data_IF_542480367293
#
_entry.id   IF_542480367293
#
_cell.length_a   1.000
_cell.length_b   1.000
_cell.length_c   1.000
_cell.angle_alpha   90.00
_cell.angle_beta   90.00
_cell.angle_gamma   90.00
#
_symmetry.space_group_name_H-M   'P 1'
#
loop_
_entity.id
_entity.type
_entity.pdbx_description
1 polymer ?
#
# COMPACT_ATOMS: atom_id res chain seq x y z
N UNK A 1 -41.04 -0.70 36.19
CA UNK A 1 -40.48 -1.06 34.97
C UNK A 1 -39.27 -0.02 34.90
N UNK A 2 -38.04 -1.31 34.96
CA UNK A 2 -36.71 -0.63 34.74
C UNK A 2 -36.54 -0.92 33.21
N UNK A 3 -36.17 0.41 32.77
CA UNK A 3 -35.66 0.56 31.20
C UNK A 3 -34.14 0.46 31.74
N UNK A 4 -33.71 -0.75 30.89
CA UNK A 4 -32.25 -1.29 30.95
C UNK A 4 -31.15 -0.38 29.75
N UNK A 5 -30.45 0.72 30.03
CA UNK A 5 -30.07 1.38 28.97
C UNK A 5 -28.61 1.10 28.65
N UNK A 6 -28.72 0.10 27.56
CA UNK A 6 -27.50 -0.81 27.25
C UNK A 6 -26.91 0.18 26.20
N UNK A 7 -25.37 0.86 26.50
CA UNK A 7 -24.83 1.75 26.18
C UNK A 7 -24.07 0.44 25.10
N UNK A 8 -24.02 0.78 23.64
CA UNK A 8 -23.05 -0.03 22.94
C UNK A 8 -22.00 0.91 22.26
N UNK A 9 -20.99 0.40 23.13
CA UNK A 9 -20.00 0.82 22.32
C UNK A 9 -19.56 -0.03 21.25
N UNK A 10 -20.10 1.13 19.94
CA UNK A 10 -19.68 0.86 18.84
C UNK A 10 -18.02 1.51 18.99
N UNK A 11 -16.61 0.32 19.04
CA UNK A 11 -15.49 0.54 18.36
C UNK A 11 -15.76 0.95 17.24
N UNK A 12 -15.66 2.43 17.36
CA UNK A 12 -15.17 3.02 15.89
C UNK A 12 -13.77 2.65 16.16
N UNK A 13 -13.63 1.75 15.09
CA UNK A 13 -12.38 1.28 14.55
C UNK A 13 -11.54 2.19 13.54
N UNK A 14 -10.89 3.17 13.78
CA UNK A 14 -10.71 4.48 13.24
C UNK A 14 -9.20 3.72 12.44
N UNK A 15 -9.31 2.98 11.19
CA UNK A 15 -8.51 2.93 9.93
C UNK A 15 -7.07 4.45 10.41
N UNK A 16 -6.18 4.19 10.74
CA UNK A 16 -5.26 5.19 11.01
C UNK A 16 -4.42 5.45 9.66
N UNK A 17 -4.97 6.06 8.56
CA UNK A 17 -4.07 6.92 7.79
C UNK A 17 -3.22 7.27 7.99
N UNK A 18 -1.74 6.63 8.58
CA UNK A 18 -0.58 7.54 8.62
C UNK A 18 -0.73 8.84 7.23
N UNK A 19 -0.65 9.90 7.87
CA UNK A 19 -0.75 10.99 6.81
C UNK A 19 1.07 11.05 6.83
N UNK A 20 1.68 11.43 5.88
CA UNK A 20 2.92 12.29 5.80
C UNK A 20 3.83 12.37 6.82
N UNK A 21 3.46 12.68 8.23
CA UNK A 21 3.60 12.65 9.42
C UNK A 21 5.26 11.75 9.79
N UNK A 22 5.41 10.56 9.41
CA UNK A 22 6.45 9.81 9.20
C UNK A 22 8.22 10.33 8.39
N UNK A 23 7.25 10.46 6.82
CA UNK A 23 8.58 11.36 6.05
C UNK A 23 8.96 12.77 6.25
N UNK A 24 10.19 13.49 6.21
CA UNK A 24 10.34 14.38 6.22
C UNK A 24 10.05 14.91 4.78
N UNK A 25 9.90 16.42 4.95
CA UNK A 25 10.05 17.03 3.41
C UNK A 25 10.51 16.65 2.15
N UNK A 26 11.82 16.76 3.06
CA UNK A 26 13.07 16.64 1.78
C UNK A 26 12.74 14.99 0.78
N UNK A 27 12.61 13.95 1.57
CA UNK A 27 12.32 12.67 1.13
C UNK A 27 11.20 12.87 0.55
N UNK A 28 9.86 13.38 1.09
CA UNK A 28 9.09 13.28 0.10
C UNK A 28 8.44 14.76 -1.18
N UNK A 29 9.66 15.86 -1.16
CA UNK A 29 9.82 16.26 -2.25
C UNK A 29 11.21 15.25 -3.55
N UNK A 30 11.80 13.88 -3.18
CA UNK A 30 12.65 13.26 -3.88
C UNK A 30 11.49 12.30 -4.37
N UNK A 31 10.69 11.69 -3.68
CA UNK A 31 9.95 10.81 -4.04
C UNK A 31 8.57 11.66 -5.26
N UNK A 32 8.40 12.97 -4.89
CA UNK A 32 7.53 13.87 -6.47
C UNK A 32 8.53 13.59 -7.27
N UNK A 33 9.82 13.96 -7.67
CA UNK A 33 11.00 14.50 -8.55
C UNK A 33 11.42 12.80 -9.16
N UNK A 34 11.42 11.51 -8.70
CA UNK A 34 11.63 10.54 -8.70
C UNK A 34 10.33 10.00 -10.03
N UNK A 35 9.09 10.30 -9.80
CA UNK A 35 8.20 9.62 -9.89
C UNK A 35 7.21 10.16 -10.74
N UNK A 36 7.35 11.90 -10.88
CA UNK A 36 5.76 12.97 -11.51
C UNK A 36 6.61 14.04 -11.94
N UNK A 37 6.51 14.79 -12.63
CA UNK A 37 6.46 16.09 -12.90
C UNK A 37 5.76 17.34 -11.98
N UNK A 38 5.26 16.48 -10.87
CA UNK A 38 4.22 17.46 -10.34
C UNK A 38 5.25 18.37 -9.06
N UNK A 39 4.37 19.37 -8.69
CA UNK A 39 5.37 20.20 -7.47
C UNK A 39 4.52 19.20 -6.28
N UNK A 40 6.12 19.43 -4.85
CA UNK A 40 5.59 18.73 -3.79
C UNK A 40 4.12 19.09 -3.05
N UNK A 41 3.86 20.56 -3.13
CA UNK A 41 1.97 20.69 -3.23
C UNK A 41 1.05 19.83 -3.49
N UNK A 42 1.44 19.39 -4.72
CA UNK A 42 0.27 18.53 -5.81
C UNK A 42 0.63 16.79 -4.58
N UNK A 43 1.36 16.70 -4.09
CA UNK A 43 2.00 15.32 -3.05
C UNK A 43 1.39 15.18 -1.85
N UNK A 44 0.72 16.37 -1.46
CA UNK A 44 0.57 16.80 0.07
C UNK A 44 -0.92 15.41 0.37
N UNK A 45 -1.34 14.68 -0.35
CA UNK A 45 -2.17 14.03 -0.22
C UNK A 45 -1.99 12.54 -0.60
N UNK A 46 -0.33 12.32 -0.87
CA UNK A 46 0.05 11.33 -1.11
C UNK A 46 -0.05 10.16 -0.19
N UNK A 47 -0.87 9.29 -0.40
CA UNK A 47 -0.88 7.93 0.78
C UNK A 47 0.36 6.95 0.91
N UNK A 48 0.96 7.20 2.18
CA UNK A 48 2.57 6.40 2.61
C UNK A 48 1.61 5.74 3.64
N UNK A 49 2.10 4.46 3.50
CA UNK A 49 1.88 3.13 4.31
C UNK A 49 3.69 2.76 4.72
N UNK A 50 3.69 2.71 6.24
CA UNK A 50 4.66 2.19 7.02
C UNK A 50 4.15 1.17 7.34
N UNK A 51 5.03 0.04 6.60
CA UNK A 51 5.08 -1.48 6.68
C UNK A 51 6.10 -2.17 7.88
N UNK A 52 7.30 -1.80 7.79
CA UNK A 52 8.27 -2.34 8.89
C UNK A 52 9.65 -1.41 9.35
N UNK A 53 10.10 -1.49 10.24
CA UNK A 53 10.95 -1.06 10.05
C UNK A 53 12.50 -2.88 10.23
N UNK A 54 13.27 -2.79 9.54
CA UNK A 54 14.44 -4.02 9.15
C UNK A 54 15.83 -2.98 9.45
N UNK A 55 16.75 -3.68 10.40
CA UNK A 55 17.96 -3.28 10.38
C UNK A 55 17.83 -1.50 10.45
N UNK A 56 17.35 -0.89 11.05
CA UNK A 56 16.97 0.61 11.04
C UNK A 56 16.83 1.50 9.36
N UNK A 57 16.03 0.48 8.79
CA UNK A 57 15.54 0.66 7.60
C UNK A 57 14.31 0.93 7.49
N UNK A 58 13.62 2.10 7.77
CA UNK A 58 11.48 2.02 7.38
C UNK A 58 11.23 1.78 6.09
N UNK A 59 10.76 0.76 6.11
CA UNK A 59 9.92 -0.03 4.89
C UNK A 59 8.53 0.92 4.69
N UNK A 60 8.43 1.82 3.78
CA UNK A 60 7.27 2.18 2.95
C UNK A 60 6.66 2.23 1.64
N UNK A 61 5.46 2.27 1.63
CA UNK A 61 4.96 2.02 0.51
C UNK A 61 4.15 3.25 0.56
N UNK A 62 4.00 3.63 -1.17
CA UNK A 62 3.69 4.68 -1.31
C UNK A 62 2.74 4.69 -2.92
N UNK A 63 1.34 5.08 -2.52
CA UNK A 63 0.37 5.12 -2.82
C UNK A 63 0.27 6.54 -4.04
N UNK A 64 0.83 6.71 -5.61
CA UNK A 64 0.11 7.25 -6.36
C UNK A 64 -0.89 7.99 -6.88
N UNK A 65 -1.76 6.70 -6.31
CA UNK A 65 -3.58 6.96 -7.17
C UNK A 65 -4.33 7.87 -5.77
N UNK A 66 -3.81 9.58 -6.59
CA UNK A 66 -4.90 10.13 -6.36
C UNK A 66 -5.14 10.90 -7.85
N UNK A 67 -6.61 12.01 -7.42
CA UNK A 67 -7.04 12.43 -8.88
C UNK A 67 -6.09 12.92 -9.62
N UNK A 68 -5.09 13.59 -9.38
CA UNK A 68 -3.77 14.37 -9.64
C UNK A 68 -2.90 13.67 -10.49
N UNK A 69 -2.36 12.08 -9.95
CA UNK A 69 -1.30 11.28 -10.75
C UNK A 69 -2.03 10.19 -10.77
N UNK A 70 -3.01 9.78 -11.10
CA UNK A 70 -3.34 8.42 -11.38
C UNK A 70 -4.78 8.49 -11.74
N UNK A 71 -5.82 7.95 -13.43
CA UNK A 71 -7.05 7.93 -13.25
C UNK A 71 -7.13 6.77 -12.55
N UNK A 72 -8.63 6.22 -12.49
CA UNK A 72 -9.11 5.42 -12.28
C UNK A 72 -8.74 3.63 -12.35
N UNK A 73 -7.97 3.51 -13.03
CA UNK A 73 -7.16 2.44 -14.01
C UNK A 73 -5.48 2.15 -14.01
N UNK A 74 -4.49 1.62 -13.32
CA UNK A 74 -3.78 1.40 -12.99
C UNK A 74 -2.64 2.54 -12.47
N UNK A 75 -2.61 2.79 -11.27
CA UNK A 75 -1.71 3.43 -10.57
C UNK A 75 -0.05 3.08 -10.04
N UNK A 76 0.79 3.97 -9.95
CA UNK A 76 2.10 3.55 -9.90
C UNK A 76 2.02 3.73 -8.25
N UNK A 77 2.63 2.40 -7.97
CA UNK A 77 3.53 2.32 -5.93
C UNK A 77 4.37 2.22 -6.38
N UNK A 78 4.91 2.41 -5.27
CA UNK A 78 6.38 2.50 -4.88
C UNK A 78 6.97 1.96 -3.69
N UNK A 79 7.84 0.57 -3.60
CA UNK A 79 8.65 0.68 -2.17
C UNK A 79 9.54 1.19 -2.03
N UNK A 80 9.90 1.91 -0.56
CA UNK A 80 10.74 2.54 -0.63
C UNK A 80 11.64 2.15 0.79
N UNK A 81 12.86 2.00 1.03
CA UNK A 81 13.42 1.96 2.32
C UNK A 81 14.31 2.90 2.73
N UNK A 82 13.69 3.79 3.76
CA UNK A 82 14.31 4.89 4.48
C UNK A 82 15.42 4.67 5.64
N UNK A 83 16.51 5.40 5.89
CA UNK A 83 17.69 4.96 6.61
C UNK A 83 18.47 6.32 7.19
N UNK A 84 18.62 6.87 8.12
CA UNK A 84 19.15 8.07 8.56
C UNK A 84 18.81 9.08 7.46
N UNK A 85 17.36 9.25 7.06
CA UNK A 85 16.87 10.38 6.11
C UNK A 85 17.36 9.85 4.51
N UNK A 86 17.92 9.14 4.78
CA UNK A 86 18.33 8.07 3.05
C UNK A 86 17.35 7.58 2.47
N UNK A 87 16.64 7.78 1.49
CA UNK A 87 15.85 7.66 0.78
C UNK A 87 16.12 6.32 -1.02
N UNK A 88 16.22 5.45 -0.45
CA UNK A 88 16.36 4.35 -1.21
C UNK A 88 14.91 3.68 -2.10
N UNK A 89 14.88 3.35 -3.41
CA UNK A 89 14.00 3.20 -4.41
C UNK A 89 14.08 1.35 -4.18
N UNK A 90 12.75 0.96 -3.87
CA UNK A 90 13.34 -0.83 -4.17
C UNK A 90 12.68 -1.27 -4.97
N UNK A 91 11.73 -1.16 -5.32
CA UNK A 91 10.65 -1.49 -6.25
C UNK A 91 9.38 -0.12 -6.53
N UNK A 92 8.81 -0.74 -7.86
CA UNK A 92 7.86 0.18 -8.24
C UNK A 92 6.99 -0.86 -9.66
N UNK A 93 5.90 -0.39 -9.66
CA UNK A 93 5.13 -1.15 -10.54
C UNK A 93 3.77 0.02 -10.74
N UNK A 94 2.79 -0.54 -12.40
CA UNK A 94 1.68 0.25 -12.15
C UNK A 94 0.81 -1.17 -11.67
N UNK A 95 0.03 -0.94 -10.62
CA UNK A 95 -1.04 -1.98 -10.16
C UNK A 95 -2.61 -1.56 -10.13
N UNK A 96 -3.44 -2.15 -10.52
CA UNK A 96 -4.78 -2.10 -10.40
C UNK A 96 -4.82 -1.46 -8.83
N UNK A 97 -5.81 -0.99 -8.65
CA UNK A 97 -6.43 -0.82 -7.34
C UNK A 97 -8.21 -1.35 -6.79
N UNK A 98 -7.83 -1.81 -7.90
CA UNK A 98 -9.41 -2.33 -7.92
C UNK A 98 -9.72 -3.59 -7.86
N UNK A 99 -9.97 -3.63 -6.10
CA UNK A 99 -10.43 -5.20 -5.64
C UNK A 99 -11.60 -5.00 -5.12
N UNK A 100 -11.90 -6.64 -4.78
CA UNK A 100 -13.09 -7.30 -4.02
C UNK A 100 -13.20 -6.11 -2.57
N UNK A 101 -14.41 -5.91 -2.17
CA UNK A 101 -14.43 -5.81 -0.82
C UNK A 101 -13.82 -6.32 0.31
N UNK A 102 -13.16 -5.74 1.35
CA UNK A 102 -12.18 -6.36 2.00
C UNK A 102 -10.93 -7.08 1.36
N UNK A 103 -10.23 -7.11 0.62
CA UNK A 103 -9.31 -7.42 -0.52
C UNK A 103 -8.28 -6.49 -0.20
N UNK A 104 -7.21 -6.22 0.29
CA UNK A 104 -5.86 -5.03 0.67
C UNK A 104 -5.03 -5.61 -0.85
N UNK A 105 -4.90 -4.46 -1.40
CA UNK A 105 -3.98 -4.09 -2.28
C UNK A 105 -2.46 -4.99 -2.07
N UNK A 106 -2.05 -4.37 -0.82
CA UNK A 106 -0.22 -4.94 -0.54
C UNK A 106 -1.11 -5.71 1.38
N UNK A 107 -0.01 -6.82 1.92
CA UNK A 107 -0.29 -7.24 3.10
C UNK A 107 1.13 -7.60 2.88
N UNK A 108 1.63 -7.01 4.53
CA UNK A 108 2.67 -7.45 5.05
C UNK A 108 3.11 -9.00 5.43
N UNK A 109 4.01 -9.15 5.00
CA UNK A 109 4.13 -10.81 4.72
C UNK A 109 6.11 -11.12 5.25
N UNK A 110 6.05 -10.58 6.38
CA UNK A 110 8.15 -10.75 6.60
C UNK A 110 8.52 -11.83 6.07
N UNK A 111 9.84 -11.43 5.49
CA UNK A 111 10.72 -10.54 4.47
C UNK A 111 9.92 -9.76 3.43
N UNK A 112 9.10 -10.71 2.94
CA UNK A 112 8.54 -10.35 2.01
C UNK A 112 7.12 -9.29 2.12
N UNK A 113 6.37 -9.03 0.66
CA UNK A 113 5.08 -8.58 0.44
C UNK A 113 4.16 -9.08 -0.45
N UNK A 114 2.82 -9.32 0.20
CA UNK A 114 1.71 -9.77 -0.82
C UNK A 114 1.10 -8.74 -1.37
N UNK A 115 0.92 -8.63 -2.68
CA UNK A 115 0.21 -8.03 -3.71
C UNK A 115 -0.99 -8.97 -4.47
N UNK A 116 -2.23 -8.55 -4.13
CA UNK A 116 -3.15 -8.67 -4.66
C UNK A 116 -3.44 -8.02 -6.18
N UNK A 117 -4.04 -8.90 -6.70
CA UNK A 117 -4.49 -7.86 -8.30
C UNK A 117 -5.78 -9.35 -8.56
N UNK A 118 -6.65 -8.24 -9.55
CA UNK A 118 -7.51 -8.57 -10.52
C UNK A 118 -7.59 -9.46 -11.34
N UNK A 119 -7.43 -10.71 -11.06
CA UNK A 119 -7.40 -11.71 -12.40
C UNK A 119 -8.75 -11.54 -13.71
N UNK A 120 -8.28 -10.94 -14.59
CA UNK A 120 -8.91 -10.58 -15.64
C UNK A 120 -9.58 -11.50 -16.55
N UNK A 121 -8.93 -12.73 -16.11
CA UNK A 121 -9.40 -14.05 -16.74
C UNK A 121 -10.26 -14.74 -16.50
N UNK A 122 -10.10 -14.60 -14.80
CA UNK A 122 -10.78 -15.31 -13.94
C UNK A 122 -11.29 -14.69 -12.58
N UNK A 123 -12.66 -13.84 -12.98
CA UNK A 123 -13.03 -13.17 -11.83
C UNK A 123 -13.24 -13.54 -10.66
N UNK A 124 -13.39 -15.10 -10.24
CA UNK A 124 -13.93 -15.36 -8.94
C UNK A 124 -11.96 -15.95 -8.66
N UNK A 125 -11.09 -15.29 -9.28
CA UNK A 125 -9.67 -15.66 -8.62
C UNK A 125 -9.10 -14.40 -8.36
N UNK A 126 -8.06 -14.12 -7.49
CA UNK A 126 -7.20 -12.93 -7.34
C UNK A 126 -5.99 -13.63 -7.42
N UNK A 127 -5.02 -13.04 -8.30
CA UNK A 127 -3.50 -13.38 -8.48
C UNK A 127 -3.10 -12.65 -7.28
N UNK A 128 -2.70 -13.25 -6.57
CA UNK A 128 -1.34 -12.80 -5.20
C UNK A 128 -0.21 -12.98 -6.00
N UNK A 129 0.95 -11.88 -5.97
CA UNK A 129 2.29 -12.31 -6.00
C UNK A 129 3.13 -12.02 -4.48
N UNK A 130 3.86 -13.36 -4.70
CA UNK A 130 5.13 -12.61 -3.35
C UNK A 130 5.96 -11.75 -4.34
N UNK A 131 6.35 -10.29 -3.18
CA UNK A 131 6.99 -9.71 -3.34
C UNK A 131 8.44 -9.79 -2.41
N UNK A 132 9.41 -10.17 -2.87
CA UNK A 132 10.61 -10.27 -1.64
C UNK A 132 11.59 -9.90 -1.85
N UNK A 133 12.70 -9.70 -0.60
CA UNK A 133 14.00 -8.77 -1.52
C UNK A 133 15.22 -9.93 -1.45
N UNK A 134 15.58 -9.70 -2.51
CA UNK A 134 16.71 -9.83 -3.75
C UNK A 134 17.86 -8.96 -4.22
N UNK A 135 18.66 -9.24 -3.62
CA UNK A 135 20.17 -8.45 -3.70
C UNK A 135 20.17 -6.77 -3.42
N UNK A 136 19.20 -6.58 -2.46
CA UNK A 136 19.17 -5.00 -2.28
C UNK A 136 18.18 -4.43 -3.06
N UNK A 137 16.88 -5.11 -3.69
CA UNK A 137 16.07 -4.50 -4.44
C UNK A 137 14.73 -5.73 -4.15
N UNK A 138 13.62 -5.49 -4.21
CA UNK A 138 12.49 -6.38 -4.13
C UNK A 138 11.98 -7.11 -5.54
N UNK A 139 11.98 -8.31 -5.65
CA UNK A 139 11.39 -9.06 -6.87
C UNK A 139 10.18 -10.41 -6.61
N UNK A 140 9.27 -9.98 -7.57
CA UNK A 140 8.59 -10.97 -7.81
C UNK A 140 9.13 -12.27 -7.86
N UNK A 141 8.65 -13.13 -6.47
CA UNK A 141 9.56 -14.75 -6.44
C UNK A 141 8.21 -15.43 -6.58
N UNK A 142 6.83 -15.40 -6.22
CA UNK A 142 5.83 -16.49 -6.59
C UNK A 142 4.83 -15.75 -7.32
N UNK A 143 3.78 -16.64 -8.19
CA UNK A 143 2.42 -16.06 -8.21
C UNK A 143 1.66 -17.00 -7.79
N UNK A 144 0.73 -17.16 -6.98
CA UNK A 144 -0.47 -17.79 -6.93
C UNK A 144 -1.74 -17.56 -7.00
N UNK A 145 -2.86 -18.56 -7.54
CA UNK A 145 -4.34 -18.04 -7.95
C UNK A 145 -5.21 -18.50 -6.64
N UNK A 146 -5.58 -17.54 -6.20
CA UNK A 146 -6.37 -17.33 -4.57
C UNK A 146 -7.91 -17.39 -5.37
N UNK A 147 -8.74 -18.31 -4.91
CA UNK A 147 -9.48 -18.57 -4.61
C UNK A 147 -10.65 -17.38 -4.30
N UNK A 148 -11.42 -16.90 -4.69
CA UNK A 148 -12.45 -15.97 -3.71
C UNK A 148 -13.38 -16.81 -3.36
N UNK A 149 -13.53 -16.87 -1.88
CA UNK A 149 -14.98 -17.38 -1.81
C UNK A 149 -15.81 -16.30 -1.21
N UNK A 150 -16.92 -17.05 -2.08
CA UNK A 150 -18.33 -15.91 -2.32
C UNK A 150 -18.93 -16.24 -1.11
N UNK A 151 -18.98 -15.88 -0.22
CA UNK A 151 -18.94 -15.59 1.87
C UNK A 151 -19.27 -14.86 2.30
N UNK A 152 -17.87 -13.82 1.30
CA UNK A 152 -17.83 -12.39 2.10
C UNK A 152 -18.10 -11.42 1.46
N UNK A 153 -18.80 -11.77 0.24
CA UNK A 153 -19.51 -10.41 -0.61
C UNK A 153 -20.83 -10.08 -0.11
#
# INVERSE_FOLDING_TARGET
MKKLLICLFLLTGCSSSLTLRELNEKSVAQIAQENTNLSADALSNLKITYLWNDNREALHWVDFNNEQLCGIKYCLYALYAINEGQLQLLWRAYLDPLLPPKVNLIEPDKPCLKINQFNKKNPDVLDQYSLCPDLGKYQITDKQAIPLNRSQS
#
